data_IF_086615095200
#
_entry.id   IF_086615095200
#
_cell.length_a   1.000
_cell.length_b   1.000
_cell.length_c   1.000
_cell.angle_alpha   90.00
_cell.angle_beta   90.00
_cell.angle_gamma   90.00
#
_symmetry.space_group_name_H-M   'P 1'
#
loop_
_entity.id
_entity.type
_entity.pdbx_description
1 polymer ?
#
# COMPACT_ATOMS: atom_id res chain seq x y z
N UNK A 1 9.14 11.19 -31.52
CA UNK A 1 9.20 11.55 -29.88
C UNK A 1 8.12 10.51 -29.35
N UNK A 2 9.05 9.15 -28.42
CA UNK A 2 8.18 8.36 -27.69
C UNK A 2 7.18 8.86 -26.94
N UNK A 3 6.11 8.55 -27.25
CA UNK A 3 4.85 9.00 -26.58
C UNK A 3 4.75 8.70 -24.82
N UNK A 4 5.50 7.40 -24.68
CA UNK A 4 5.87 7.26 -23.17
C UNK A 4 6.89 7.76 -22.31
N UNK A 5 7.26 8.53 -23.24
CA UNK A 5 8.52 9.28 -22.60
C UNK A 5 8.48 10.77 -22.77
N UNK A 6 7.16 11.52 -21.86
CA UNK A 6 7.67 13.06 -22.14
C UNK A 6 7.92 13.49 -20.44
N UNK A 7 8.59 14.52 -20.86
CA UNK A 7 8.89 15.52 -19.40
C UNK A 7 7.45 14.97 -18.12
N UNK A 8 6.05 15.69 -18.38
CA UNK A 8 5.33 15.84 -17.92
C UNK A 8 4.88 14.10 -17.36
N UNK A 9 5.22 12.90 -17.92
CA UNK A 9 5.04 11.69 -17.45
C UNK A 9 5.91 11.15 -16.10
N UNK A 10 7.20 11.89 -16.66
CA UNK A 10 8.53 11.60 -15.59
C UNK A 10 8.05 12.28 -14.27
N UNK A 11 7.82 13.50 -14.14
CA UNK A 11 7.15 14.42 -13.57
C UNK A 11 6.09 13.75 -12.75
N UNK A 12 5.14 13.26 -12.82
CA UNK A 12 4.01 12.30 -12.26
C UNK A 12 4.65 10.82 -11.88
N UNK A 13 6.09 10.31 -12.64
CA UNK A 13 6.30 9.25 -11.89
C UNK A 13 6.88 10.08 -10.13
N UNK A 14 7.36 10.79 -10.69
CA UNK A 14 8.48 11.18 -9.70
C UNK A 14 7.40 11.48 -8.79
N UNK A 15 6.31 13.04 -8.79
CA UNK A 15 5.69 12.65 -7.62
C UNK A 15 4.92 11.13 -7.17
N UNK A 16 4.54 10.37 -7.99
CA UNK A 16 4.58 8.70 -7.51
C UNK A 16 5.43 8.36 -6.48
N UNK A 17 6.71 8.34 -6.54
CA UNK A 17 7.46 7.64 -5.71
C UNK A 17 8.18 8.63 -4.79
N UNK A 18 8.01 9.99 -4.41
CA UNK A 18 8.41 10.94 -3.32
C UNK A 18 6.51 10.93 -2.70
N UNK A 19 5.71 9.68 -2.93
CA UNK A 19 4.38 9.54 -2.52
C UNK A 19 3.70 11.05 -2.04
N UNK A 20 3.86 11.76 -3.42
CA UNK A 20 2.78 12.92 -3.49
C UNK A 20 1.75 12.35 -4.64
N UNK A 21 0.98 11.95 -3.78
CA UNK A 21 0.13 10.81 -4.84
C UNK A 21 -1.13 11.88 -5.48
N UNK A 22 -1.42 12.64 -5.11
CA UNK A 22 -2.55 13.59 -5.55
C UNK A 22 -1.90 14.09 -6.26
N UNK A 23 -0.84 14.71 -6.48
CA UNK A 23 -0.39 15.77 -7.85
C UNK A 23 0.12 14.37 -8.60
N UNK A 24 0.19 13.13 -8.86
CA UNK A 24 0.72 12.11 -9.46
C UNK A 24 -0.73 11.61 -10.27
N UNK A 25 -1.35 11.64 -9.36
CA UNK A 25 -2.81 10.87 -9.85
C UNK A 25 -3.64 12.02 -10.90
N UNK A 26 -3.47 13.61 -10.79
CA UNK A 26 -3.99 14.46 -11.69
C UNK A 26 -3.39 14.74 -12.78
N UNK A 27 -2.04 14.11 -12.74
CA UNK A 27 -1.19 14.29 -14.31
C UNK A 27 -1.23 13.20 -14.54
N UNK A 28 -1.49 11.95 -14.11
CA UNK A 28 -1.76 10.60 -14.46
C UNK A 28 -2.70 10.85 -15.83
N UNK A 29 -4.12 11.71 -14.97
CA UNK A 29 -5.26 11.73 -15.27
C UNK A 29 -5.27 12.59 -16.98
N UNK A 30 -4.58 13.79 -16.79
CA UNK A 30 -4.83 14.41 -18.36
C UNK A 30 -4.13 13.69 -19.03
N UNK A 31 -2.45 12.56 -18.96
CA UNK A 31 -2.10 12.19 -19.41
C UNK A 31 -2.86 11.24 -20.38
N UNK A 32 -3.88 10.18 -19.92
CA UNK A 32 -4.22 9.42 -19.86
C UNK A 32 -5.55 9.76 -20.85
N UNK A 33 -6.21 10.75 -20.78
CA UNK A 33 -7.05 12.07 -21.89
C UNK A 33 -6.35 11.90 -23.02
N UNK A 34 -4.58 12.06 -23.02
CA UNK A 34 -3.82 12.27 -23.98
C UNK A 34 -3.21 10.95 -24.89
N UNK A 35 -4.15 10.05 -24.52
CA UNK A 35 -4.23 8.20 -25.12
C UNK A 35 -2.07 8.05 -24.38
N UNK A 36 -1.82 8.38 -23.21
CA UNK A 36 -0.92 7.91 -23.19
C UNK A 36 -1.14 6.33 -22.13
N UNK A 37 -0.03 5.48 -23.20
CA UNK A 37 -0.76 3.79 -22.39
C UNK A 37 -0.24 3.74 -20.51
N UNK A 38 1.39 4.08 -20.48
CA UNK A 38 1.86 4.42 -19.12
C UNK A 38 1.19 4.92 -17.95
N UNK A 39 0.34 6.09 -18.52
CA UNK A 39 -0.45 6.82 -17.73
C UNK A 39 -1.49 6.08 -17.52
N UNK A 40 -2.24 5.57 -17.92
CA UNK A 40 -3.38 4.12 -18.39
C UNK A 40 -2.93 3.16 -16.90
N UNK A 41 -1.74 2.93 -17.15
CA UNK A 41 -0.90 1.66 -15.82
C UNK A 41 -1.21 2.15 -14.63
N UNK A 42 -0.26 3.37 -14.47
CA UNK A 42 -0.48 4.01 -13.52
C UNK A 42 -1.85 4.24 -12.77
N UNK A 43 -2.64 5.11 -13.19
CA UNK A 43 -4.08 4.89 -13.04
C UNK A 43 -4.56 3.41 -12.69
N UNK A 44 -4.68 2.40 -12.95
CA UNK A 44 -4.48 1.42 -12.87
C UNK A 44 -4.21 0.75 -11.73
N UNK A 45 -2.59 1.17 -10.91
CA UNK A 45 -2.19 0.75 -10.02
C UNK A 45 -2.85 1.90 -8.80
N UNK A 46 -3.32 2.69 -9.19
CA UNK A 46 -4.17 3.70 -8.05
C UNK A 46 -5.30 2.94 -7.95
N UNK A 47 -6.00 1.93 -8.44
CA UNK A 47 -7.40 1.42 -8.08
C UNK A 47 -7.19 0.52 -7.65
N UNK A 48 -6.21 -0.43 -7.93
CA UNK A 48 -5.52 -1.44 -7.53
C UNK A 48 -5.23 -1.52 -5.87
N UNK A 49 -4.67 -0.57 -5.28
CA UNK A 49 -4.23 -0.18 -3.99
C UNK A 49 -5.47 0.63 -3.50
N UNK A 50 -6.38 0.23 -2.92
CA UNK A 50 -7.22 1.36 -2.48
C UNK A 50 -7.42 2.10 -1.39
N UNK A 51 -6.74 1.30 -0.98
CA UNK A 51 -6.20 1.88 1.11
C UNK A 51 -5.01 2.44 1.50
N UNK A 52 -4.36 2.76 0.47
CA UNK A 52 -2.91 3.40 1.15
C UNK A 52 -2.90 4.86 -0.38
N UNK A 53 -3.45 4.76 -1.14
CA UNK A 53 -3.42 6.16 -1.68
C UNK A 53 -4.35 6.78 -2.12
N UNK A 54 -5.63 6.03 -1.84
CA UNK A 54 -6.95 7.01 -2.40
C UNK A 54 -7.40 8.33 -0.73
N UNK A 55 -7.50 7.31 0.09
CA UNK A 55 -7.49 7.88 1.08
C UNK A 55 -7.30 9.61 1.64
N UNK A 56 -6.31 10.33 1.25
CA UNK A 56 -6.03 11.58 0.49
C UNK A 56 -6.49 12.08 -0.48
N UNK A 57 -7.14 12.01 -1.64
CA UNK A 57 -7.57 12.86 -2.99
C UNK A 57 -9.10 12.87 -2.60
N UNK A 58 -9.57 14.28 -2.51
CA UNK A 58 -10.41 14.63 -1.20
C UNK A 58 -11.52 14.83 -3.13
N UNK A 59 -13.10 14.36 -2.80
CA UNK A 59 -13.71 14.48 -3.80
C UNK A 59 -13.52 13.16 -4.81
N UNK A 60 -12.83 11.63 -4.76
CA UNK A 60 -12.93 10.89 -5.08
C UNK A 60 -13.34 10.05 -3.71
N UNK A 61 -14.91 9.05 -4.31
CA UNK A 61 -15.58 8.10 -3.44
C UNK A 61 -15.15 7.45 -3.68
N UNK A 62 -14.13 6.55 -2.88
CA UNK A 62 -13.09 5.28 -3.69
C UNK A 62 -14.32 3.98 -2.92
N UNK A 63 -15.40 4.39 -2.03
CA UNK A 63 -15.93 3.00 -1.51
C UNK A 63 -16.23 1.95 -2.38
N UNK A 64 -15.91 1.60 -4.01
CA UNK A 64 -16.07 0.67 -4.63
C UNK A 64 -15.40 0.85 -5.92
N UNK A 65 -14.16 1.20 -6.11
CA UNK A 65 -13.52 1.42 -7.02
C UNK A 65 -12.48 -0.09 -7.04
N UNK A 66 -13.66 -1.32 -7.85
CA UNK A 66 -13.44 -2.53 -7.96
C UNK A 66 -12.19 -2.95 -8.45
N UNK A 67 -11.53 -3.94 -8.83
CA UNK A 67 -10.67 -4.87 -9.36
C UNK A 67 -11.10 -4.43 -11.26
N UNK A 68 -12.64 -4.31 -11.58
CA UNK A 68 -13.16 -3.98 -12.42
C UNK A 68 -12.38 -2.87 -13.14
N UNK A 69 -12.57 -1.30 -12.21
CA UNK A 69 -12.33 -0.30 -13.00
C UNK A 69 -10.39 -0.49 -12.89
N UNK A 70 -9.74 -0.92 -12.33
CA UNK A 70 -8.42 -0.81 -12.10
C UNK A 70 -7.79 -2.01 -13.50
N UNK A 71 -8.95 -3.13 -13.67
CA UNK A 71 -8.46 -4.00 -15.30
C UNK A 71 -9.12 -3.00 -16.48
N UNK A 72 -9.72 -2.26 -16.35
CA UNK A 72 -10.06 -1.40 -17.19
C UNK A 72 -9.12 -0.65 -17.98
N UNK A 73 -8.31 -0.22 -16.85
CA UNK A 73 -7.41 0.74 -17.22
C UNK A 73 -6.14 0.18 -17.72
N UNK A 74 -5.93 -0.97 -17.21
CA UNK A 74 -4.63 -1.70 -17.75
C UNK A 74 -5.25 -2.25 -18.44
N UNK A 75 -6.37 -3.00 -19.06
CA UNK A 75 -6.62 -3.17 -21.06
C UNK A 75 -6.85 -1.55 -21.79
N UNK A 76 -6.97 -0.69 -21.46
CA UNK A 76 -6.75 0.28 -21.84
C UNK A 76 -5.47 0.73 -22.44
N UNK A 77 -4.48 0.63 -21.33
CA UNK A 77 -2.90 0.80 -21.68
C UNK A 77 -2.51 -0.38 -22.43
N UNK A 78 -2.71 -1.34 -22.16
CA UNK A 78 -2.38 -2.62 -23.03
C UNK A 78 -2.87 -1.97 -24.78
N UNK A 79 -4.26 -1.90 -24.94
CA UNK A 79 -4.98 -1.10 -26.23
C UNK A 79 -3.68 -0.71 -26.91
N UNK A 80 -3.31 0.71 -26.44
CA UNK A 80 -2.15 1.69 -26.29
C UNK A 80 -0.88 1.60 -26.54
N UNK A 81 -0.29 -0.10 -26.42
CA UNK A 81 0.54 -0.39 -26.82
C UNK A 81 2.18 -0.42 -25.14
N UNK A 82 1.25 0.03 -24.19
CA UNK A 82 2.19 0.18 -22.76
C UNK A 82 2.64 -1.41 -22.73
N UNK A 83 3.71 -1.60 -22.58
CA UNK A 83 4.27 -2.88 -21.80
C UNK A 83 3.89 -3.21 -20.64
N UNK A 84 3.85 -2.55 -19.16
CA UNK A 84 3.51 -2.82 -18.18
C UNK A 84 1.97 -3.22 -17.47
N UNK A 85 1.15 -1.79 -18.48
CA UNK A 85 -0.45 -2.29 -18.81
C UNK A 85 -0.79 -3.88 -19.38
N UNK A 86 0.34 -4.19 -20.40
CA UNK A 86 -0.26 -5.18 -21.20
C UNK A 86 0.33 -6.51 -20.30
N UNK A 87 1.73 -6.42 -19.50
CA UNK A 87 1.72 -7.45 -18.82
C UNK A 87 0.69 -7.65 -17.49
N UNK A 88 0.38 -6.76 -17.21
CA UNK A 88 -0.36 -6.84 -15.54
C UNK A 88 -2.00 -7.21 -16.13
N UNK A 89 -2.28 -6.97 -17.40
CA UNK A 89 -3.73 -7.22 -17.81
C UNK A 89 -3.71 -8.77 -18.46
N UNK A 90 -2.72 -9.29 -19.27
CA UNK A 90 -2.09 -10.72 -19.15
C UNK A 90 -2.22 -11.49 -18.19
N UNK A 91 -1.42 -11.34 -16.95
CA UNK A 91 -1.36 -11.67 -15.63
C UNK A 91 -3.06 -12.02 -15.28
N UNK A 92 -3.72 -10.97 -14.90
CA UNK A 92 -5.10 -11.11 -14.92
C UNK A 92 -5.60 -12.10 -15.83
N UNK A 93 -5.41 -12.14 -17.12
CA UNK A 93 -6.15 -13.25 -18.12
C UNK A 93 -5.64 -14.79 -17.61
N UNK A 94 -4.25 -15.09 -17.69
CA UNK A 94 -3.54 -16.07 -17.09
C UNK A 94 -4.71 -16.60 -15.96
N UNK A 95 -4.65 -16.05 -14.88
CA UNK A 95 -5.64 -16.27 -13.76
C UNK A 95 -6.93 -16.76 -14.22
N UNK A 96 -7.37 -16.46 -15.05
CA UNK A 96 -9.24 -16.72 -15.46
C UNK A 96 -9.14 -17.18 -16.97
N UNK A 97 -7.48 -17.82 -17.43
CA UNK A 97 -7.29 -18.90 -17.89
C UNK A 97 -7.93 -18.54 -19.79
N UNK A 98 -7.44 -17.20 -19.76
CA UNK A 98 -8.10 -16.54 -21.32
C UNK A 98 -6.91 -15.99 -21.99
N UNK A 99 -5.34 -16.32 -22.12
CA UNK A 99 -4.58 -15.49 -22.83
C UNK A 99 -3.89 -16.82 -23.32
N UNK A 100 -2.95 -16.71 -24.18
CA UNK A 100 -2.03 -17.99 -24.77
C UNK A 100 -0.36 -17.53 -24.21
N UNK A 101 0.39 -18.82 -24.69
CA UNK A 101 1.60 -18.20 -23.65
C UNK A 101 2.21 -17.31 -25.04
N UNK A 102 2.15 -17.47 -26.10
CA UNK A 102 3.06 -16.22 -27.17
C UNK A 102 2.71 -14.42 -26.41
N UNK A 103 1.36 -14.48 -26.38
CA UNK A 103 0.95 -13.13 -25.51
C UNK A 103 1.82 -12.80 -24.34
N UNK A 104 1.66 -13.97 -23.63
CA UNK A 104 2.37 -13.82 -22.49
C UNK A 104 3.86 -13.71 -22.59
N UNK A 105 4.51 -14.34 -23.32
CA UNK A 105 6.31 -14.11 -23.38
C UNK A 105 6.72 -13.24 -24.19
N UNK A 106 5.94 -12.36 -25.13
CA UNK A 106 5.92 -10.93 -25.93
C UNK A 106 5.82 -10.09 -24.88
N UNK A 107 5.24 -9.66 -23.60
CA UNK A 107 4.92 -8.57 -22.79
C UNK A 107 6.10 -9.09 -22.05
N UNK A 108 6.13 -10.23 -21.41
CA UNK A 108 7.04 -10.51 -20.21
C UNK A 108 8.56 -9.83 -20.86
N UNK A 109 8.63 -10.79 -22.03
CA UNK A 109 10.04 -9.57 -22.22
C UNK A 109 10.50 -8.75 -22.75
N UNK A 110 9.57 -7.77 -23.04
CA UNK A 110 9.24 -6.12 -23.47
C UNK A 110 9.77 -5.78 -22.05
N UNK A 111 8.60 -6.16 -20.61
CA UNK A 111 9.14 -5.63 -19.68
C UNK A 111 10.57 -6.43 -18.78
N UNK A 112 10.76 -7.10 -19.40
CA UNK A 112 12.18 -8.22 -18.67
C UNK A 112 13.25 -6.46 -18.92
N UNK A 113 12.94 -6.59 -20.72
CA UNK A 113 14.46 -5.73 -21.10
C UNK A 113 14.12 -4.32 -20.34
N UNK A 114 13.50 -3.82 -20.22
CA UNK A 114 13.31 -2.21 -19.58
C UNK A 114 13.35 -2.74 -17.95
N UNK A 115 12.94 -3.87 -16.96
CA UNK A 115 13.56 -3.86 -15.92
C UNK A 115 15.65 -3.90 -15.75
N UNK A 116 16.32 -4.48 -16.86
CA UNK A 116 17.29 -4.22 -16.98
C UNK A 116 17.98 -3.20 -17.35
N UNK A 117 17.36 -2.28 -18.07
CA UNK A 117 17.36 -0.72 -18.32
C UNK A 117 17.31 0.16 -16.83
N UNK A 118 17.06 -0.55 -16.37
CA UNK A 118 16.44 -0.02 -14.65
C UNK A 118 15.10 0.81 -14.53
N UNK A 119 14.07 0.38 -15.16
CA UNK A 119 12.81 0.90 -15.22
C UNK A 119 12.03 0.38 -13.83
N UNK A 120 12.35 1.33 -12.94
CA UNK A 120 11.67 0.82 -11.23
C UNK A 120 10.38 -0.11 -11.54
N UNK A 121 9.07 0.43 -12.14
CA UNK A 121 8.25 -0.23 -12.33
C UNK A 121 8.09 -1.54 -12.95
N UNK A 122 9.10 -1.78 -14.08
CA UNK A 122 9.42 -2.72 -14.70
C UNK A 122 9.63 -3.65 -13.89
N UNK A 123 10.94 -3.63 -12.75
CA UNK A 123 11.14 -4.42 -12.19
C UNK A 123 10.25 -4.78 -11.24
N UNK A 124 9.19 -3.80 -10.58
CA UNK A 124 8.13 -4.03 -9.54
C UNK A 124 7.52 -5.30 -10.37
N UNK A 125 7.28 -5.16 -11.59
CA UNK A 125 6.11 -5.86 -12.40
C UNK A 125 6.80 -7.39 -12.42
N UNK A 126 8.40 -7.20 -12.66
CA UNK A 126 8.59 -8.97 -12.91
C UNK A 126 8.59 -9.47 -11.77
N UNK A 127 9.23 -8.80 -10.50
CA UNK A 127 8.71 -9.13 -8.93
C UNK A 127 7.37 -9.79 -8.97
N UNK A 128 6.44 -9.19 -9.49
CA UNK A 128 5.02 -9.53 -9.40
C UNK A 128 4.31 -10.71 -9.98
N UNK A 129 5.15 -10.89 -11.20
CA UNK A 129 5.66 -12.05 -12.34
C UNK A 129 5.52 -13.37 -11.74
N UNK A 130 6.72 -13.48 -11.17
CA UNK A 130 7.53 -14.33 -10.43
C UNK A 130 6.56 -14.80 -9.10
N UNK A 131 6.04 -13.66 -8.20
CA UNK A 131 5.36 -13.90 -6.78
C UNK A 131 3.78 -14.73 -7.49
N UNK A 132 3.25 -14.69 -8.61
CA UNK A 132 2.01 -14.64 -9.01
C UNK A 132 2.47 -16.09 -9.42
N UNK A 133 3.19 -16.52 -10.44
CA UNK A 133 3.90 -17.68 -10.92
C UNK A 133 3.68 -18.94 -9.18
N UNK A 134 4.61 -18.43 -8.27
CA UNK A 134 4.52 -18.75 -6.49
C UNK A 134 3.27 -18.95 -6.26
N UNK A 135 2.34 -18.22 -6.31
CA UNK A 135 0.84 -18.36 -5.55
C UNK A 135 -0.20 -18.87 -6.61
N UNK A 136 0.08 -18.92 -7.26
CA UNK A 136 -1.01 -19.37 -8.65
C UNK A 136 -0.25 -20.92 -9.58
N UNK A 137 0.32 -21.30 -9.13
CA UNK A 137 1.44 -22.74 -9.62
C UNK A 137 0.56 -23.21 -10.78
N UNK A 138 -0.49 -23.85 -10.39
CA UNK A 138 -1.30 -24.42 -11.60
C UNK A 138 -1.95 -23.91 -12.03
N UNK A 139 -1.89 -22.39 -12.42
CA UNK A 139 -2.01 -21.53 -13.48
C UNK A 139 -1.76 -20.81 -13.82
N UNK A 140 -0.07 -20.64 -13.76
CA UNK A 140 1.05 -20.10 -14.05
C UNK A 140 2.17 -21.04 -15.17
N UNK A 141 1.93 -22.97 -14.69
CA UNK A 141 2.62 -23.90 -14.76
C UNK A 141 3.17 -23.92 -16.59
N UNK A 142 2.31 -23.44 -17.26
CA UNK A 142 2.65 -23.60 -18.74
C UNK A 142 3.55 -21.87 -19.16
N UNK A 143 3.08 -20.99 -18.14
CA UNK A 143 4.13 -19.73 -19.01
C UNK A 143 5.23 -19.35 -18.34
N UNK A 144 4.97 -19.60 -16.72
CA UNK A 144 6.35 -19.15 -16.30
C UNK A 144 6.63 -19.89 -14.94
N UNK A 145 7.81 -21.08 -14.83
CA UNK A 145 7.75 -21.57 -13.58
C UNK A 145 8.02 -21.01 -12.56
N UNK A 146 7.48 -21.54 -10.93
CA UNK A 146 7.91 -21.03 -9.80
C UNK A 146 9.42 -21.00 -9.67
N UNK A 147 9.91 -19.99 -9.36
CA UNK A 147 11.56 -19.76 -8.82
C UNK A 147 11.43 -18.21 -7.51
N UNK A 148 11.67 -19.03 -6.39
CA UNK A 148 11.64 -18.29 -5.02
C UNK A 148 12.92 -17.32 -5.11
N UNK A 149 13.89 -17.61 -5.77
CA UNK A 149 15.42 -16.81 -6.14
C UNK A 149 14.85 -15.95 -6.65
N UNK A 150 14.87 -16.00 -8.10
CA UNK A 150 14.57 -14.74 -9.42
C UNK A 150 13.41 -13.92 -9.02
N UNK A 151 12.39 -14.48 -8.12
CA UNK A 151 11.43 -13.53 -7.17
C UNK A 151 11.70 -12.49 -6.47
N UNK A 152 13.06 -13.20 -5.68
CA UNK A 152 13.80 -12.19 -4.27
C UNK A 152 14.89 -11.20 -5.58
N UNK A 153 15.30 -11.94 -6.04
CA UNK A 153 16.32 -10.95 -6.73
C UNK A 153 15.63 -9.66 -7.21
N UNK A 154 14.49 -9.95 -7.73
CA UNK A 154 13.88 -8.74 -8.39
C UNK A 154 13.28 -7.63 -7.55
N UNK A 155 12.45 -8.67 -6.27
CA UNK A 155 12.47 -7.68 -4.97
C UNK A 155 14.22 -6.76 -4.39
N UNK A 156 14.80 -7.67 -4.34
CA UNK A 156 16.52 -6.23 -3.56
C UNK A 156 16.05 -5.49 -4.87
N UNK A 157 16.24 -5.46 -6.37
CA UNK A 157 16.29 -5.20 -7.26
C UNK A 157 15.82 -3.80 -7.14
N UNK A 158 14.31 -4.12 -7.12
CA UNK A 158 13.36 -3.06 -6.87
C UNK A 158 13.56 -2.10 -5.62
N UNK A 159 13.72 -2.87 -4.46
CA UNK A 159 14.32 -2.18 -3.48
C UNK A 159 15.85 -1.07 -3.22
N UNK A 160 16.49 -1.65 -4.06
CA UNK A 160 17.78 -0.90 -4.34
C UNK A 160 17.49 -0.02 -5.06
N UNK A 161 16.57 0.00 -6.67
CA UNK A 161 16.20 0.74 -7.08
C UNK A 161 15.41 2.31 -6.88
N UNK A 162 15.36 2.42 -6.18
CA UNK A 162 14.49 3.80 -4.79
C UNK A 162 13.02 2.82 -4.62
N UNK A 163 12.20 1.62 -5.27
CA UNK A 163 10.79 1.89 -5.03
C UNK A 163 10.38 1.48 -3.36
N UNK A 164 9.71 2.48 -3.30
CA UNK A 164 9.36 2.32 -1.48
C UNK A 164 8.34 1.10 -1.27
N UNK A 165 7.61 0.83 -2.43
CA UNK A 165 6.99 -0.78 -1.97
C UNK A 165 7.88 -2.06 -2.15
N UNK A 166 8.99 -2.00 -2.86
CA UNK A 166 9.85 -2.92 -2.89
C UNK A 166 10.74 -2.91 -1.45
N UNK A 167 11.22 -1.61 -0.84
CA UNK A 167 11.77 -1.41 0.17
C UNK A 167 11.16 -2.30 1.61
N UNK A 168 9.35 -1.79 1.47
CA UNK A 168 8.58 -2.40 2.46
C UNK A 168 8.70 -4.20 2.50
N UNK A 169 8.19 -4.58 1.28
CA UNK A 169 8.16 -5.68 0.98
C UNK A 169 9.91 -6.64 1.34
N UNK A 170 10.60 -5.88 1.46
CA UNK A 170 12.04 -6.47 1.42
C UNK A 170 11.86 -6.53 3.10
N UNK A 171 11.69 -5.45 3.71
CA UNK A 171 11.82 -5.13 4.84
C UNK A 171 11.11 -6.37 5.86
N UNK A 172 10.10 -6.53 5.19
CA UNK A 172 9.13 -7.71 5.64
C UNK A 172 9.37 -8.74 5.40
N UNK A 173 9.88 -9.17 4.31
CA UNK A 173 11.13 -10.22 4.57
C UNK A 173 11.56 -10.56 5.69
N UNK A 174 12.31 -9.62 5.84
CA UNK A 174 13.32 -9.38 7.07
C UNK A 174 12.75 -9.86 8.36
N UNK A 175 11.68 -9.33 8.24
CA UNK A 175 10.45 -9.02 9.48
C UNK A 175 10.18 -10.08 10.33
N UNK A 176 10.79 -11.45 9.22
CA UNK A 176 10.42 -12.82 9.68
C UNK A 176 9.37 -13.14 9.07
N UNK A 177 8.92 -12.48 8.14
CA UNK A 177 7.72 -13.01 7.38
C UNK A 177 7.86 -14.27 6.03
N UNK A 178 8.81 -14.42 5.32
CA UNK A 178 8.73 -15.38 4.47
C UNK A 178 10.38 -16.21 4.38
N UNK A 179 9.82 -17.23 5.26
CA UNK A 179 10.69 -18.52 5.13
C UNK A 179 10.77 -18.97 3.66
N UNK A 180 9.82 -19.04 2.82
CA UNK A 180 9.75 -19.37 1.41
C UNK A 180 10.78 -18.76 0.38
N UNK A 181 11.77 -17.79 1.07
CA UNK A 181 12.89 -17.13 0.06
C UNK A 181 14.44 -17.75 0.51
N UNK A 182 14.35 -18.79 1.67
CA UNK A 182 15.35 -18.74 2.52
C UNK A 182 15.99 -17.77 3.30
N UNK A 183 14.97 -16.48 3.24
CA UNK A 183 15.90 -15.24 4.32
C UNK A 183 15.76 -15.37 5.67
N UNK A 184 16.80 -14.98 6.63
CA UNK A 184 16.73 -15.15 8.15
C UNK A 184 16.00 -14.44 8.21
N UNK A 185 15.56 -14.24 9.41
CA UNK A 185 14.95 -13.48 9.95
C UNK A 185 16.08 -11.80 10.62
N UNK A 186 16.25 -11.06 10.48
CA UNK A 186 16.95 -9.39 10.46
C UNK A 186 16.33 -8.23 10.65
N UNK A 187 15.76 -8.29 12.13
CA UNK A 187 15.07 -7.04 12.55
C UNK A 187 15.45 -5.47 12.05
N UNK A 188 17.41 -5.70 12.26
CA UNK A 188 17.77 -4.58 11.73
C UNK A 188 18.16 -3.99 10.86
N UNK A 189 18.08 -5.22 9.45
CA UNK A 189 17.57 -5.03 8.43
C UNK A 189 16.27 -4.41 8.05
N UNK A 190 15.72 -4.84 8.24
CA UNK A 190 14.18 -4.65 8.22
C UNK A 190 13.66 -3.07 8.56
N UNK A 191 14.56 -2.40 9.47
CA UNK A 191 14.23 -1.23 10.40
C UNK A 191 14.92 -0.48 9.06
N UNK A 192 16.01 -1.11 8.73
CA UNK A 192 16.82 0.18 7.96
C UNK A 192 16.25 0.15 6.92
N UNK A 193 15.33 -0.39 5.60
CA UNK A 193 14.52 -0.60 4.76
C UNK A 193 13.34 -0.24 4.73
N UNK A 194 12.41 -0.09 6.21
CA UNK A 194 11.44 0.69 6.29
C UNK A 194 11.88 1.85 6.58
N UNK A 195 12.99 2.31 7.04
CA UNK A 195 13.31 3.93 6.94
C UNK A 195 14.16 4.46 6.15
N UNK A 196 14.31 3.69 4.91
CA UNK A 196 14.07 4.43 3.27
C UNK A 196 13.04 4.54 2.98
N UNK A 197 12.12 3.54 2.91
CA UNK A 197 10.75 3.64 2.79
C UNK A 197 9.96 5.00 3.61
N UNK A 198 10.07 5.13 4.32
CA UNK A 198 9.76 6.01 5.24
C UNK A 198 10.01 7.70 4.69
N UNK A 199 11.58 7.42 4.11
CA UNK A 199 11.78 8.47 4.34
C UNK A 199 11.19 9.21 2.83
N UNK A 200 10.80 8.31 1.82
CA UNK A 200 9.83 8.57 1.32
C UNK A 200 7.88 8.48 0.87
N UNK A 201 8.15 9.17 2.20
CA UNK A 201 6.68 9.19 2.63
C UNK A 201 5.96 7.67 2.21
N UNK A 202 5.92 6.39 2.94
CA UNK A 202 5.75 5.40 2.77
C UNK A 202 4.62 5.02 3.84
N UNK A 203 3.28 5.41 3.86
CA UNK A 203 2.79 5.25 5.41
C UNK A 203 2.90 3.49 5.80
N UNK A 204 3.12 2.86 4.88
CA UNK A 204 2.92 1.04 5.93
C UNK A 204 4.11 0.88 6.18
N UNK A 205 5.66 1.49 6.07
CA UNK A 205 6.64 1.41 6.16
C UNK A 205 6.63 1.88 7.59
N UNK A 206 5.92 3.39 7.64
CA UNK A 206 6.24 4.09 8.67
C UNK A 206 5.26 3.26 10.18
N UNK A 207 4.31 2.38 9.75
CA UNK A 207 3.04 2.16 10.55
C UNK A 207 3.73 0.39 11.16
N UNK A 208 4.70 -0.22 10.24
CA UNK A 208 6.07 -1.33 10.35
C UNK A 208 6.80 -0.86 11.83
N UNK A 209 7.63 0.32 11.15
CA UNK A 209 8.59 1.13 12.21
C UNK A 209 7.96 1.39 13.58
N UNK A 210 6.84 1.70 13.49
CA UNK A 210 5.44 1.98 14.65
C UNK A 210 5.77 0.32 15.70
N UNK A 211 5.56 -0.24 14.97
CA UNK A 211 5.33 -2.04 15.57
C UNK A 211 6.86 -2.42 15.75
N UNK A 212 7.53 -2.41 15.23
CA UNK A 212 9.10 -2.91 15.35
C UNK A 212 9.40 -2.34 16.91
N UNK A 213 9.15 -0.74 17.14
CA UNK A 213 9.83 -0.36 18.76
C UNK A 213 8.90 -0.25 19.23
N UNK A 214 7.22 -1.10 19.19
CA UNK A 214 6.35 -1.10 20.30
C UNK A 214 6.92 -2.21 20.85
N UNK A 215 7.39 -3.54 19.96
CA UNK A 215 7.82 -4.41 20.34
C UNK A 215 9.16 -5.00 20.59
N UNK A 216 9.79 -4.44 20.74
CA UNK A 216 11.04 -3.95 20.84
C UNK A 216 12.39 -5.20 19.98
N UNK A 217 11.48 -5.29 18.73
CA UNK A 217 12.38 -6.14 17.43
C UNK A 217 13.20 -5.34 17.18
N UNK A 218 14.38 -5.82 17.28
CA UNK A 218 15.96 -4.93 16.70
C UNK A 218 16.21 -3.70 16.77
N UNK A 219 15.39 -3.25 18.01
CA UNK A 219 15.77 -2.22 18.92
C UNK A 219 15.09 -2.57 20.53
N UNK A 220 15.62 -1.60 21.46
CA UNK A 220 15.36 -1.57 22.55
C UNK A 220 13.60 -1.18 22.39
N UNK A 221 12.53 -1.96 23.18
CA UNK A 221 11.01 -1.63 23.18
C UNK A 221 10.99 0.15 23.29
N UNK A 222 10.60 1.05 22.73
CA UNK A 222 10.13 2.10 22.92
C UNK A 222 8.54 2.47 22.18
N UNK A 223 7.62 2.52 23.23
CA UNK A 223 6.02 3.19 22.96
C UNK A 223 6.06 4.45 22.85
N UNK A 224 7.24 5.33 22.91
CA UNK A 224 6.80 7.06 22.81
C UNK A 224 7.57 7.59 21.50
N UNK A 225 8.65 6.24 20.56
CA UNK A 225 8.99 6.28 19.54
C UNK A 225 7.82 5.36 18.52
N UNK A 226 7.10 4.43 19.11
CA UNK A 226 6.38 3.53 18.28
C UNK A 226 5.00 4.61 18.17
N UNK A 227 4.40 5.38 19.22
CA UNK A 227 3.67 6.65 18.77
C UNK A 227 3.63 7.64 18.22
N UNK A 228 4.75 8.34 17.52
CA UNK A 228 5.53 8.96 16.76
C UNK A 228 5.91 8.48 15.15
N UNK A 229 6.03 7.22 14.96
CA UNK A 229 5.87 6.34 13.81
C UNK A 229 4.40 5.95 13.38
N UNK A 230 3.73 5.80 14.28
CA UNK A 230 2.07 6.07 13.84
C UNK A 230 1.50 6.81 13.46
N UNK A 231 1.70 7.96 14.55
CA UNK A 231 1.06 9.48 14.46
C UNK A 231 1.53 9.52 12.79
N UNK A 232 3.13 9.35 12.43
CA UNK A 232 3.53 9.93 11.28
C UNK A 232 2.10 8.70 9.66
N UNK A 233 2.05 7.84 10.24
CA UNK A 233 2.01 6.91 9.08
C UNK A 233 0.28 7.79 9.34
N UNK A 234 -0.41 7.62 10.25
CA UNK A 234 -1.88 8.09 10.46
C UNK A 234 -1.93 9.62 9.91
N UNK A 235 -1.08 9.95 9.52
CA UNK A 235 -1.20 11.52 8.83
C UNK A 235 -0.99 11.55 7.37
N UNK A 236 -0.68 10.29 7.31
CA UNK A 236 -0.65 9.57 5.65
C UNK A 236 -1.53 8.88 5.27
N UNK A 237 -2.64 9.02 6.03
CA UNK A 237 -3.92 8.13 5.45
C UNK A 237 -4.32 6.28 6.24
N UNK A 238 -3.12 6.27 7.23
CA UNK A 238 -2.95 5.01 7.46
C UNK A 238 -3.96 4.04 8.37
N UNK A 239 -4.91 3.46 8.34
CA UNK A 239 -5.90 3.13 9.47
C UNK A 239 -5.17 2.41 10.24
N UNK A 240 -4.59 1.19 9.85
CA UNK A 240 -4.03 0.76 11.01
C UNK A 240 -3.28 1.27 12.02
N UNK A 241 -2.54 2.30 11.53
CA UNK A 241 -1.85 3.53 12.32
C UNK A 241 -2.87 4.09 13.20
N UNK A 242 -3.74 4.57 12.75
CA UNK A 242 -5.10 5.15 13.41
C UNK A 242 -5.48 4.63 14.42
N UNK A 243 -6.26 2.89 14.43
CA UNK A 243 -6.53 1.88 15.54
C UNK A 243 -4.98 1.81 16.12
N UNK A 244 -3.77 1.69 16.55
CA UNK A 244 -2.54 2.03 16.91
C UNK A 244 -2.61 3.06 18.16
N UNK A 245 -2.75 4.03 17.55
CA UNK A 245 -2.91 5.40 18.10
C UNK A 245 -3.74 5.63 19.14
N UNK A 246 -5.66 4.90 18.52
CA UNK A 246 -6.71 4.78 19.78
C UNK A 246 -6.80 3.93 20.67
N UNK A 247 -5.49 2.73 20.41
CA UNK A 247 -5.03 1.91 21.81
C UNK A 247 -3.85 2.34 22.46
N UNK A 248 -3.06 3.37 22.15
CA UNK A 248 -2.18 3.67 22.72
C UNK A 248 -2.86 5.30 23.68
N UNK A 249 -3.39 6.16 23.37
CA UNK A 249 -4.50 6.55 23.88
C UNK A 249 -5.29 5.79 25.43
N UNK A 250 -5.76 5.23 24.44
CA UNK A 250 -6.54 3.98 25.80
C UNK A 250 -5.96 3.68 26.78
N UNK A 251 -4.77 3.03 26.50
CA UNK A 251 -4.16 2.16 27.95
C UNK A 251 -2.65 3.21 27.79
N UNK A 252 -2.62 4.49 27.90
CA UNK A 252 -1.08 5.08 27.88
C UNK A 252 0.47 4.92 27.28
N UNK A 253 0.33 4.11 26.14
CA UNK A 253 1.18 3.49 25.49
C UNK A 253 2.53 4.25 24.66
N UNK A 254 3.27 5.30 25.63
CA UNK A 254 4.03 6.01 24.79
C UNK A 254 3.45 7.60 24.69
N UNK A 255 2.00 7.46 25.55
CA UNK A 255 1.48 9.36 25.53
C UNK A 255 0.54 9.14 26.80
N UNK A 256 0.57 9.89 27.14
CA UNK A 256 -0.70 10.38 28.50
C UNK A 256 -2.42 9.78 28.18
N UNK A 257 -2.66 8.73 28.60
CA UNK A 257 -4.01 8.45 28.83
C UNK A 257 -4.88 8.99 28.56
N UNK A 258 -5.79 9.30 27.47
CA UNK A 258 -6.71 9.70 27.26
C UNK A 258 -7.72 8.82 26.29
N UNK A 259 -9.20 8.99 27.28
CA UNK A 259 -9.91 7.91 26.33
C UNK A 259 -11.09 9.29 25.44
N UNK A 260 -10.92 10.77 25.52
CA UNK A 260 -11.23 11.14 24.85
C UNK A 260 -10.10 11.61 22.92
N UNK A 261 -9.18 11.53 23.52
CA UNK A 261 -8.37 10.99 22.17
C UNK A 261 -8.26 10.14 21.65
N UNK A 262 -8.68 8.75 22.22
CA UNK A 262 -8.73 7.47 22.02
C UNK A 262 -10.00 7.74 20.89
N UNK A 263 -11.53 8.39 21.54
CA UNK A 263 -12.06 8.04 20.70
C UNK A 263 -12.17 8.83 19.39
N UNK A 264 -11.41 9.93 19.33
CA UNK A 264 -11.21 11.03 18.29
C UNK A 264 -10.61 9.89 16.75
N UNK A 265 -9.50 8.93 17.81
CA UNK A 265 -8.67 8.45 16.47
C UNK A 265 -9.69 7.00 15.92
N UNK A 266 -10.37 6.64 16.70
CA UNK A 266 -11.03 5.42 16.77
C UNK A 266 -11.91 6.17 15.56
N UNK A 267 -12.99 7.12 15.61
CA UNK A 267 -14.14 7.95 14.97
C UNK A 267 -12.94 7.82 13.55
N UNK A 268 -11.88 8.91 13.51
CA UNK A 268 -11.40 8.65 12.05
C UNK A 268 -10.56 7.27 11.73
N UNK A 269 -10.75 6.44 11.94
CA UNK A 269 -10.85 4.96 11.44
C UNK A 269 -11.98 4.31 11.10
N UNK A 270 -12.79 4.50 12.37
CA UNK A 270 -14.59 4.33 12.00
C UNK A 270 -14.49 5.09 10.50
N UNK A 271 -14.36 6.43 10.20
CA UNK A 271 -14.82 7.14 9.27
C UNK A 271 -14.24 6.43 7.88
N UNK A 272 -13.10 5.71 7.79
CA UNK A 272 -12.98 5.01 6.21
C UNK A 272 -13.37 3.69 6.47
N UNK A 273 -15.01 3.68 6.70
CA UNK A 273 -15.24 1.92 6.43
C UNK A 273 -14.95 0.61 7.49
N UNK A 274 -13.95 1.03 8.13
CA UNK A 274 -13.04 0.05 8.99
C UNK A 274 -13.78 -0.87 9.95
N UNK A 275 -14.22 -1.63 10.20
CA UNK A 275 -14.96 -2.08 11.69
C UNK A 275 -14.35 -2.03 12.71
N UNK A 276 -12.97 -2.44 12.62
CA UNK A 276 -12.23 -2.44 14.03
C UNK A 276 -12.26 -0.86 14.98
N UNK A 277 -12.97 0.15 13.57
CA UNK A 277 -12.87 1.75 13.94
C UNK A 277 -14.00 1.70 14.83
N UNK A 278 -15.08 0.99 14.61
CA UNK A 278 -16.67 0.91 15.16
C UNK A 278 -16.57 0.51 16.71
N UNK A 279 -15.71 -0.46 16.52
CA UNK A 279 -15.37 -1.30 17.68
C UNK A 279 -14.61 -1.05 18.63
N UNK A 280 -13.38 0.13 17.68
CA UNK A 280 -13.16 0.26 19.10
C UNK A 280 -13.70 2.02 19.80
N UNK A 281 -14.74 2.71 19.56
CA UNK A 281 -15.48 3.91 19.49
C UNK A 281 -16.93 2.96 20.25
N UNK A 282 -17.14 1.88 20.63
CA UNK A 282 -18.07 1.10 20.79
C UNK A 282 -17.61 0.85 22.88
N UNK A 283 -16.09 0.26 22.82
CA UNK A 283 -15.39 -0.07 23.75
C UNK A 283 -15.17 1.78 24.74
N UNK A 284 -14.64 2.51 24.01
CA UNK A 284 -14.29 4.00 24.75
C UNK A 284 -15.28 4.33 24.80
N UNK A 285 -16.28 4.13 24.61
CA UNK A 285 -18.02 5.00 24.78
C UNK A 285 -18.41 4.30 26.35
N UNK A 286 -18.16 3.34 26.22
CA UNK A 286 -18.24 2.14 27.83
C UNK A 286 -17.19 2.62 28.77
N UNK A 287 -16.24 2.72 28.23
CA UNK A 287 -15.20 3.24 29.46
C UNK A 287 -15.64 4.39 29.84
N UNK A 288 -15.93 5.55 29.08
CA UNK A 288 -15.86 6.94 29.32
C UNK A 288 -17.15 6.76 29.96
N UNK A 289 -18.43 5.94 30.06
CA UNK A 289 -19.10 6.02 30.61
C UNK A 289 -19.18 5.39 31.90
N UNK A 290 -18.55 4.27 32.05
CA UNK A 290 -17.96 4.06 33.60
C UNK A 290 -17.50 4.72 34.36
N UNK A 291 -16.38 5.39 33.73
CA UNK A 291 -15.47 6.35 34.42
C UNK A 291 -15.77 7.55 34.83
N UNK A 292 -17.17 8.34 34.13
CA UNK A 292 -17.41 10.01 34.17
C UNK A 292 -18.50 9.27 35.22
N UNK A 293 -19.25 8.23 35.72
CA UNK A 293 -20.57 7.75 36.55
C UNK A 293 -21.50 8.66 35.83
N UNK A 294 -21.80 8.79 34.69
CA UNK A 294 -22.42 9.42 33.35
C UNK A 294 -23.82 9.06 33.69
N UNK A 295 -24.59 9.95 34.18
CA UNK A 295 -26.24 10.09 33.57
C UNK A 295 -26.37 9.66 32.34
N UNK A 296 -27.80 9.50 32.08
CA UNK A 296 -28.27 8.82 30.54
C UNK A 296 -27.96 10.42 29.84
N UNK A 297 -27.79 11.75 30.13
CA UNK A 297 -27.81 12.62 29.49
C UNK A 297 -26.37 12.67 28.26
N UNK A 298 -25.35 11.80 29.03
CA UNK A 298 -24.30 11.80 28.37
C UNK A 298 -24.44 10.95 26.89
N UNK A 299 -25.15 9.91 27.29
CA UNK A 299 -25.25 8.51 26.40
C UNK A 299 -26.25 9.41 25.24
N UNK A 300 -27.11 10.21 25.39
CA UNK A 300 -27.66 11.24 24.25
C UNK A 300 -26.68 11.92 23.18
N UNK A 301 -26.03 12.54 23.64
CA UNK A 301 -24.35 13.53 23.32
C UNK A 301 -23.74 12.29 22.57
N UNK A 302 -23.66 11.27 22.95
CA UNK A 302 -22.95 10.11 21.96
C UNK A 302 -23.75 9.91 20.66
N UNK A 303 -24.81 9.71 21.32
CA UNK A 303 -26.05 9.17 19.98
C UNK A 303 -26.51 10.12 19.37
N UNK A 304 -26.18 11.46 19.47
CA UNK A 304 -26.56 12.49 18.69
C UNK A 304 -25.25 12.73 17.56
N UNK A 305 -24.11 12.68 17.98
CA UNK A 305 -22.52 12.81 16.88
C UNK A 305 -22.58 11.71 16.07
N UNK A 306 -23.13 10.39 16.65
CA UNK A 306 -23.38 9.03 15.54
C UNK A 306 -24.39 9.47 14.88
N UNK A 307 -25.71 10.53 14.60
CA UNK A 307 -26.52 10.85 13.64
C UNK A 307 -26.13 11.79 13.06
N UNK A 308 -24.97 12.61 13.36
CA UNK A 308 -24.42 13.91 12.39
C UNK A 308 -23.76 13.58 11.27
N UNK A 309 -23.63 12.38 11.32
CA UNK A 309 -22.50 11.75 9.70
C UNK A 309 -23.93 10.95 8.85
#
# INVERSE_FOLDING_TARGET
MDKNNTPKLQDAMKAYLEGNYETAYNLFLELAWDNNGRAMYFLGMFFDSPNSLFGKIEGVNVVKLSREVSGAWYKLGASRGDPLATLVYVRNEIIEKRTSIHKFNDCFEAVRTMAIEGDVFAIMEMYYTYRDASNYENKYANYLKKDNKEELKWLREAAESGSPEGMVKLGTCYDGGYYAYGVVSDYKEAIRWYQKAAELNNSMAMYNLGILYSNGRGVQQDHSEAFKWYMKSAEFGDVEAMLKLGSAYENGLGVVKSYGEAFKWYMKASGTGHGRGVEGLAKVERLLVNHLNATPQIFNFFTVLKRMK
#
